data_IF_261873121846
#
_entry.id   IF_261873121846
#
_cell.length_a   1.000
_cell.length_b   1.000
_cell.length_c   1.000
_cell.angle_alpha   90.00
_cell.angle_beta   90.00
_cell.angle_gamma   90.00
#
_symmetry.space_group_name_H-M   'P 1'
#
loop_
_entity.id
_entity.type
_entity.pdbx_description
1 polymer ?
#
# COMPACT_ATOMS: atom_id res chain seq x y z
N UNK A 1 -80.02 18.50 -13.61
CA UNK A 1 -79.53 17.60 -15.18
C UNK A 1 -77.77 17.33 -14.97
N UNK A 2 -77.46 15.81 -14.60
CA UNK A 2 -78.25 14.45 -15.16
C UNK A 2 -77.28 14.30 -16.77
N UNK A 3 -76.81 13.31 -17.00
CA UNK A 3 -76.04 12.01 -16.49
C UNK A 3 -74.94 11.74 -16.85
N UNK A 4 -74.38 10.78 -16.26
CA UNK A 4 -74.01 9.62 -16.07
C UNK A 4 -72.89 9.14 -15.02
N UNK A 5 -72.78 7.26 -14.67
CA UNK A 5 -71.56 6.71 -14.93
C UNK A 5 -71.17 5.88 -15.71
N UNK A 6 -70.07 5.02 -15.19
CA UNK A 6 -69.08 4.39 -16.79
C UNK A 6 -68.10 3.82 -16.24
N UNK A 7 -68.40 2.01 -15.73
CA UNK A 7 -66.59 1.23 -15.53
C UNK A 7 -66.15 0.53 -16.77
N UNK A 8 -64.88 0.68 -16.52
CA UNK A 8 -63.78 0.28 -17.26
C UNK A 8 -63.15 -0.34 -18.31
N UNK A 9 -62.20 -0.36 -18.73
CA UNK A 9 -61.45 -1.61 -19.08
C UNK A 9 -60.13 -0.88 -20.10
N UNK A 10 -58.93 -1.08 -19.38
CA UNK A 10 -57.86 -1.89 -19.95
C UNK A 10 -57.45 -1.40 -21.74
N UNK A 11 -56.03 -0.17 -21.62
CA UNK A 11 -55.50 -0.30 -22.45
C UNK A 11 -53.89 -0.30 -22.08
N UNK A 12 -53.67 -1.43 -22.01
CA UNK A 12 -52.35 -1.64 -21.32
C UNK A 12 -51.02 -0.71 -21.91
N UNK A 13 -50.45 -0.39 -20.90
CA UNK A 13 -48.97 0.89 -21.33
C UNK A 13 -48.21 -0.15 -20.84
N UNK A 14 -47.13 -0.72 -21.45
CA UNK A 14 -46.38 -1.91 -21.20
C UNK A 14 -45.24 -1.22 -21.17
N UNK A 15 -44.74 0.11 -20.24
CA UNK A 15 -43.91 0.31 -20.32
C UNK A 15 -42.77 -0.16 -19.02
N UNK A 16 -41.79 -1.61 -19.41
CA UNK A 16 -41.09 -2.55 -18.97
C UNK A 16 -40.33 -1.88 -17.90
N UNK A 17 -40.79 -2.09 -16.63
CA UNK A 17 -39.49 -1.58 -15.51
C UNK A 17 -38.57 -2.80 -15.59
N UNK A 18 -37.29 -2.43 -16.25
CA UNK A 18 -36.56 -2.90 -16.06
C UNK A 18 -36.25 -2.76 -15.07
N UNK A 19 -35.31 -4.41 -14.90
CA UNK A 19 -34.71 -4.28 -13.24
C UNK A 19 -33.19 -3.52 -13.60
N UNK A 20 -33.07 -3.07 -11.92
CA UNK A 20 -31.54 -2.38 -12.09
C UNK A 20 -30.76 -3.04 -11.21
N UNK A 21 -31.01 -4.08 -10.73
CA UNK A 21 -31.04 -5.03 -9.52
C UNK A 21 -30.38 -6.82 -10.56
N UNK A 22 -29.15 -6.80 -10.03
CA UNK A 22 -28.39 -8.24 -10.91
C UNK A 22 -29.35 -9.38 -10.21
N UNK A 23 -29.75 -9.75 -10.59
CA UNK A 23 -29.97 -11.62 -10.29
C UNK A 23 -29.00 -12.13 -9.94
N UNK A 24 -28.97 -12.95 -8.54
CA UNK A 24 -27.92 -13.40 -8.09
C UNK A 24 -28.96 -15.15 -8.42
N UNK A 25 -28.63 -15.83 -9.93
CA UNK A 25 -28.92 -17.14 -10.26
C UNK A 25 -27.41 -17.47 -9.52
N UNK A 26 -27.12 -18.61 -8.70
CA UNK A 26 -25.75 -19.01 -8.16
C UNK A 26 -25.99 -20.15 -9.41
N UNK A 27 -25.34 -20.30 -10.20
CA UNK A 27 -24.70 -21.59 -11.10
C UNK A 27 -23.89 -22.28 -10.20
N UNK A 28 -24.20 -22.93 -9.60
CA UNK A 28 -23.11 -24.66 -8.91
C UNK A 28 -21.63 -24.71 -9.73
N UNK A 29 -21.59 -24.55 -10.52
CA UNK A 29 -20.81 -25.42 -11.73
C UNK A 29 -19.70 -23.94 -11.68
N UNK A 30 -19.78 -22.99 -11.38
CA UNK A 30 -18.16 -21.89 -11.28
C UNK A 30 -17.55 -22.47 -9.75
N UNK A 31 -16.87 -23.54 -10.05
CA UNK A 31 -16.02 -23.77 -9.00
C UNK A 31 -15.16 -22.28 -8.65
N UNK A 32 -14.74 -22.07 -7.51
CA UNK A 32 -14.10 -20.96 -7.26
C UNK A 32 -14.24 -19.76 -6.88
N UNK A 33 -15.02 -19.00 -7.58
CA UNK A 33 -15.32 -17.50 -8.04
C UNK A 33 -14.74 -16.57 -6.52
N UNK A 34 -15.99 -17.09 -5.46
CA UNK A 34 -16.23 -16.63 -4.44
C UNK A 34 -16.46 -17.53 -3.41
N UNK A 35 -15.16 -18.46 -2.77
CA UNK A 35 -15.71 -19.44 -1.89
C UNK A 35 -15.88 -19.19 -0.33
N UNK A 36 -15.95 -17.66 -0.07
CA UNK A 36 -16.18 -17.29 1.13
C UNK A 36 -17.77 -16.82 1.39
N UNK A 37 -18.56 -16.80 0.21
CA UNK A 37 -19.86 -16.92 0.76
C UNK A 37 -20.61 -17.92 0.96
N UNK A 38 -19.98 -19.07 1.06
CA UNK A 38 -20.33 -19.93 1.35
C UNK A 38 -19.67 -20.86 2.66
N UNK A 39 -20.23 -21.14 3.98
CA UNK A 39 -21.93 -20.76 4.15
C UNK A 39 -21.89 -19.61 4.68
N UNK A 40 -22.59 -18.89 4.31
CA UNK A 40 -23.07 -17.67 4.35
C UNK A 40 -23.10 -17.16 5.79
N UNK A 41 -22.51 -16.38 5.73
CA UNK A 41 -22.49 -15.55 7.58
C UNK A 41 -23.44 -15.37 8.30
N UNK A 42 -23.59 -15.60 9.42
CA UNK A 42 -24.63 -14.77 10.28
C UNK A 42 -24.41 -13.73 11.08
N UNK A 43 -25.47 -12.91 11.31
CA UNK A 43 -25.28 -11.53 11.67
C UNK A 43 -24.44 -11.50 12.80
N UNK A 44 -24.33 -11.91 13.79
CA UNK A 44 -23.23 -12.41 15.08
C UNK A 44 -21.81 -12.75 14.54
N UNK A 45 -21.47 -13.13 13.39
CA UNK A 45 -20.24 -14.38 13.25
C UNK A 45 -19.32 -13.57 13.66
N UNK A 46 -18.01 -13.51 14.21
CA UNK A 46 -17.22 -12.59 14.58
C UNK A 46 -17.07 -12.22 13.44
N UNK A 47 -16.76 -12.76 12.30
CA UNK A 47 -15.90 -12.20 11.23
C UNK A 47 -16.79 -11.06 10.03
N UNK A 48 -18.12 -11.52 10.30
CA UNK A 48 -19.37 -9.94 9.65
C UNK A 48 -19.16 -9.10 10.72
N UNK A 49 -18.90 -9.47 12.18
CA UNK A 49 -19.19 -8.04 13.21
C UNK A 49 -17.72 -7.36 12.62
N UNK A 50 -16.52 -8.38 12.91
CA UNK A 50 -15.14 -7.60 12.52
C UNK A 50 -14.97 -6.73 11.37
N UNK A 51 -15.71 -6.77 9.69
CA UNK A 51 -15.48 -6.76 8.53
C UNK A 51 -16.39 -5.25 8.88
N UNK A 52 -17.64 -5.25 9.78
CA UNK A 52 -18.54 -4.32 9.78
C UNK A 52 -17.87 -3.12 10.77
N UNK A 53 -17.49 -3.00 11.97
CA UNK A 53 -16.31 -2.75 12.83
C UNK A 53 -15.27 -1.69 12.24
N UNK A 54 -14.47 -2.45 11.21
CA UNK A 54 -13.17 -1.77 10.50
C UNK A 54 -14.07 -0.86 9.48
N UNK A 55 -15.14 -1.43 8.30
CA UNK A 55 -15.42 -1.06 7.57
C UNK A 55 -16.09 0.85 7.76
N UNK A 56 -16.66 0.48 8.60
CA UNK A 56 -17.48 1.85 9.20
C UNK A 56 -16.61 3.12 8.92
N UNK A 57 -15.24 2.63 9.14
CA UNK A 57 -14.46 3.92 8.69
C UNK A 57 -14.19 4.58 7.96
N UNK A 58 -14.25 3.40 6.68
CA UNK A 58 -14.60 4.70 5.58
C UNK A 58 -15.97 5.32 5.14
N UNK A 59 -16.88 5.06 6.54
CA UNK A 59 -17.85 6.26 6.33
C UNK A 59 -18.02 7.39 7.80
N UNK A 60 -16.55 7.65 7.77
CA UNK A 60 -16.46 8.49 9.15
C UNK A 60 -16.77 7.90 10.83
N UNK A 61 -16.64 6.66 10.52
CA UNK A 61 -17.28 5.97 12.14
C UNK A 61 -18.41 6.22 12.32
N UNK A 62 -19.23 6.09 11.29
CA UNK A 62 -21.14 5.87 11.17
C UNK A 62 -21.41 4.46 11.58
N UNK A 63 -22.61 4.66 12.21
CA UNK A 63 -23.34 3.27 12.66
C UNK A 63 -23.99 2.14 11.63
N UNK A 64 -23.85 0.83 11.46
CA UNK A 64 -23.57 0.37 10.34
C UNK A 64 -25.19 0.62 9.75
N UNK A 65 -26.08 0.40 11.01
CA UNK A 65 -27.57 0.30 11.29
C UNK A 65 -28.25 1.63 10.38
N UNK A 66 -27.11 2.23 10.31
CA UNK A 66 -27.31 4.24 9.62
C UNK A 66 -26.84 3.87 7.92
N UNK A 67 -26.24 3.58 7.87
CA UNK A 67 -25.63 3.17 6.48
C UNK A 67 -26.92 2.93 5.41
N UNK A 68 -26.72 3.35 4.29
CA UNK A 68 -27.32 2.69 2.82
C UNK A 68 -26.71 2.52 1.77
N UNK A 69 -27.49 1.30 0.89
CA UNK A 69 -26.48 1.00 -0.13
C UNK A 69 -25.68 2.05 -0.72
N UNK A 70 -25.96 3.43 -0.98
CA UNK A 70 -25.51 4.12 -2.24
C UNK A 70 -24.18 4.81 -1.27
N UNK A 71 -24.20 4.43 0.25
CA UNK A 71 -22.84 4.89 0.92
C UNK A 71 -21.75 3.61 0.35
N UNK A 72 -22.21 2.70 0.48
CA UNK A 72 -21.13 1.81 0.14
C UNK A 72 -20.70 2.01 -1.51
N UNK A 73 -21.87 2.33 -2.20
CA UNK A 73 -21.37 2.27 -3.90
C UNK A 73 -20.98 3.35 -3.83
N UNK A 74 -20.89 4.96 -3.65
CA UNK A 74 -20.31 5.89 -3.32
C UNK A 74 -18.40 5.65 -3.23
N UNK A 75 -18.36 4.54 -2.14
CA UNK A 75 -17.36 4.33 -1.91
C UNK A 75 -16.23 3.61 -2.65
N UNK A 76 -16.89 2.35 -3.94
CA UNK A 76 -16.54 1.55 -4.47
C UNK A 76 -16.40 2.43 -5.80
N UNK A 77 -16.89 3.29 -6.52
CA UNK A 77 -17.23 3.79 -7.25
C UNK A 77 -16.13 5.14 -7.39
N UNK A 78 -15.52 5.19 -6.29
CA UNK A 78 -14.29 6.03 -5.47
C UNK A 78 -12.64 5.30 -5.59
N UNK A 79 -13.18 4.23 -5.06
CA UNK A 79 -12.22 3.53 -4.74
C UNK A 79 -11.70 2.52 -5.97
N UNK A 80 -12.94 2.02 -6.93
CA UNK A 80 -11.99 1.34 -7.92
C UNK A 80 -11.95 2.19 -9.10
N UNK A 81 -12.25 3.27 -9.38
CA UNK A 81 -12.46 3.95 -10.30
C UNK A 81 -12.12 5.53 -10.13
N UNK A 82 -11.69 6.29 -9.29
CA UNK A 82 -11.79 7.46 -8.97
C UNK A 82 -13.29 8.12 -8.64
N UNK A 83 -14.10 7.79 -9.36
CA UNK A 83 -15.08 8.53 -10.07
C UNK A 83 -16.19 9.00 -8.42
N UNK A 84 -17.52 9.88 -8.99
CA UNK A 84 -18.62 10.09 -8.36
C UNK A 84 -19.17 8.85 -8.73
N UNK A 85 -20.33 8.23 -7.96
CA UNK A 85 -21.26 7.21 -8.28
C UNK A 85 -22.11 7.62 -9.32
N UNK A 86 -22.43 9.38 -9.49
CA UNK A 86 -23.72 9.84 -10.53
C UNK A 86 -22.78 9.57 -12.00
N UNK A 87 -21.21 10.08 -11.78
CA UNK A 87 -20.71 10.05 -12.89
C UNK A 87 -20.75 8.58 -13.21
N UNK A 88 -20.36 7.49 -12.88
CA UNK A 88 -20.22 6.39 -13.10
C UNK A 88 -21.63 5.83 -13.71
N UNK A 89 -22.86 6.29 -13.02
CA UNK A 89 -24.37 6.04 -13.61
C UNK A 89 -24.45 6.80 -14.83
N UNK A 90 -24.01 8.22 -14.90
CA UNK A 90 -23.94 8.85 -16.47
C UNK A 90 -23.54 8.16 -17.53
N UNK A 91 -22.26 7.70 -17.53
CA UNK A 91 -21.80 7.26 -17.94
C UNK A 91 -22.93 5.62 -18.78
N UNK A 92 -22.81 4.86 -18.16
CA UNK A 92 -23.71 3.73 -18.41
C UNK A 92 -25.09 4.21 -19.06
N UNK A 93 -25.70 5.29 -18.65
CA UNK A 93 -27.14 6.07 -19.46
C UNK A 93 -26.69 6.50 -20.61
N UNK A 94 -25.46 7.04 -20.92
CA UNK A 94 -24.85 7.80 -22.04
C UNK A 94 -24.95 6.40 -23.30
N UNK A 95 -24.01 5.58 -22.60
CA UNK A 95 -23.66 3.83 -23.47
C UNK A 95 -25.02 3.59 -24.30
N UNK A 96 -26.13 3.61 -23.46
CA UNK A 96 -27.45 2.79 -23.50
C UNK A 96 -28.21 3.88 -24.20
N UNK A 97 -27.90 4.98 -24.13
CA UNK A 97 -28.76 5.78 -24.80
C UNK A 97 -28.00 5.76 -26.42
N UNK A 98 -27.09 5.70 -26.77
CA UNK A 98 -25.96 5.43 -27.93
C UNK A 98 -26.18 4.36 -28.82
N UNK A 99 -27.43 3.49 -27.86
CA UNK A 99 -27.30 2.01 -28.73
C UNK A 99 -25.79 0.87 -28.30
N UNK A 100 -24.99 1.27 -27.43
CA UNK A 100 -23.83 0.39 -27.34
C UNK A 100 -24.26 -0.80 -26.33
N UNK A 101 -24.03 -2.08 -27.21
CA UNK A 101 -23.92 -2.96 -26.31
C UNK A 101 -22.77 -3.12 -25.69
N UNK A 102 -22.85 -3.24 -24.06
CA UNK A 102 -22.05 -3.53 -23.06
C UNK A 102 -21.41 -4.46 -23.00
N UNK A 103 -22.44 -5.97 -22.89
CA UNK A 103 -22.00 -6.88 -23.55
C UNK A 103 -21.02 -7.78 -24.78
N UNK A 104 -21.39 -6.78 -26.07
CA UNK A 104 -20.42 -6.97 -26.58
C UNK A 104 -18.68 -6.36 -26.85
N UNK A 105 -18.77 -5.99 -25.64
CA UNK A 105 -17.17 -4.68 -25.47
C UNK A 105 -16.24 -5.77 -25.20
N UNK A 106 -14.97 -5.87 -25.49
CA UNK A 106 -14.22 -6.73 -25.15
C UNK A 106 -13.67 -7.09 -23.82
N UNK A 107 -13.36 -8.64 -23.36
CA UNK A 107 -13.61 -9.10 -22.10
C UNK A 107 -11.92 -9.09 -21.40
N UNK A 108 -11.17 -8.90 -22.63
CA UNK A 108 -9.72 -8.22 -21.90
C UNK A 108 -9.50 -7.41 -20.30
N UNK A 109 -10.45 -6.40 -19.93
CA UNK A 109 -10.36 -6.31 -18.64
C UNK A 109 -11.97 -6.36 -17.81
N UNK A 110 -11.61 -7.72 -16.79
CA UNK A 110 -12.64 -8.20 -16.14
C UNK A 110 -13.46 -6.92 -15.29
N UNK A 111 -12.94 -6.29 -14.80
CA UNK A 111 -13.71 -4.97 -14.09
C UNK A 111 -13.45 -3.79 -14.67
N UNK A 112 -13.81 -3.77 -15.53
CA UNK A 112 -13.94 -2.16 -16.68
C UNK A 112 -14.89 -2.46 -17.71
N UNK A 113 -16.06 -3.25 -18.17
CA UNK A 113 -16.80 -3.57 -19.00
C UNK A 113 -18.32 -2.31 -18.42
N UNK A 114 -18.98 -2.60 -17.50
CA UNK A 114 -20.05 -1.81 -16.78
C UNK A 114 -19.31 -1.61 -15.59
N UNK A 115 -18.89 -0.12 -15.28
CA UNK A 115 -18.54 0.12 -14.28
C UNK A 115 -19.70 0.24 -12.63
N UNK A 116 -20.94 0.21 -13.16
CA UNK A 116 -21.81 0.50 -12.32
C UNK A 116 -22.31 -0.90 -11.97
N UNK A 117 -22.36 -2.42 -12.72
CA UNK A 117 -22.45 -3.37 -12.51
C UNK A 117 -21.41 -3.63 -11.92
N UNK A 118 -19.86 -3.60 -11.60
CA UNK A 118 -18.78 -3.90 -10.79
C UNK A 118 -19.30 -3.26 -10.09
N UNK A 119 -19.42 -2.29 -9.68
CA UNK A 119 -19.91 -1.37 -8.14
C UNK A 119 -21.49 -1.89 -7.45
N UNK A 120 -22.56 -2.23 -7.70
CA UNK A 120 -23.72 -3.16 -7.45
C UNK A 120 -22.87 -4.87 -7.55
N UNK A 121 -22.22 -4.92 -8.22
CA UNK A 121 -21.71 -7.06 -8.10
C UNK A 121 -21.06 -6.76 -6.78
N UNK A 122 -19.87 -5.66 -5.97
CA UNK A 122 -19.31 -5.32 -5.26
C UNK A 122 -20.19 -5.49 -4.39
N UNK A 123 -21.09 -4.10 -4.31
CA UNK A 123 -21.80 -4.29 -2.75
C UNK A 123 -22.61 -4.97 -2.21
N UNK A 124 -23.27 -5.89 -3.36
CA UNK A 124 -23.82 -7.23 -2.97
C UNK A 124 -22.79 -8.46 -2.11
N UNK A 125 -21.23 -8.01 -2.80
CA UNK A 125 -20.75 -9.28 -1.75
C UNK A 125 -19.80 -8.11 -0.55
N UNK A 126 -20.19 -6.89 -0.45
CA UNK A 126 -19.71 -6.04 0.61
C UNK A 126 -20.75 -6.44 1.83
N UNK A 127 -21.95 -6.46 1.35
CA UNK A 127 -23.58 -7.12 2.18
C UNK A 127 -23.54 -8.21 2.49
N UNK A 128 -22.85 -9.46 1.51
CA UNK A 128 -22.61 -10.92 2.09
C UNK A 128 -21.36 -10.90 3.53
N UNK A 129 -20.39 -10.30 2.93
CA UNK A 129 -19.16 -10.24 4.39
C UNK A 129 -19.67 -9.38 5.18
N UNK A 130 -20.78 -8.27 5.50
CA UNK A 130 -21.32 -7.28 6.44
C UNK A 130 -22.33 -8.93 7.12
N UNK A 131 -22.71 -9.55 6.42
CA UNK A 131 -23.94 -10.68 6.78
C UNK A 131 -25.07 -9.35 6.92
N UNK A 132 -25.09 -8.42 6.35
CA UNK A 132 -26.30 -7.54 6.72
C UNK A 132 -26.50 -6.86 5.50
N UNK A 133 -28.22 -7.04 4.72
CA UNK A 133 -28.62 -5.60 3.88
C UNK A 133 -28.81 -4.52 4.26
N UNK A 134 -28.41 -3.76 3.61
CA UNK A 134 -28.60 -2.14 3.84
C UNK A 134 -30.01 -1.78 3.59
N UNK A 135 -30.32 -0.63 3.58
CA UNK A 135 -31.63 -0.07 2.63
C UNK A 135 -31.03 0.64 1.58
N UNK A 136 -32.18 0.90 0.75
CA UNK A 136 -31.85 1.06 -0.76
C UNK A 136 -31.69 2.75 -0.71
N UNK A 137 -31.17 3.81 -1.68
CA UNK A 137 -31.02 4.70 -1.63
C UNK A 137 -30.10 5.62 -0.92
N UNK A 138 -29.92 7.00 -0.76
CA UNK A 138 -28.72 7.93 -0.19
C UNK A 138 -29.31 8.18 2.00
N UNK A 139 -28.33 7.83 2.06
CA UNK A 139 -28.19 8.38 3.52
C UNK A 139 -27.74 10.03 3.77
N UNK A 140 -27.25 10.49 4.83
CA UNK A 140 -26.70 11.75 5.29
C UNK A 140 -25.38 11.28 5.63
N UNK A 141 -24.69 10.40 5.78
CA UNK A 141 -23.67 9.98 6.10
C UNK A 141 -22.70 10.41 4.99
N UNK A 142 -20.81 10.88 5.32
CA UNK A 142 -20.15 10.91 4.85
C UNK A 142 -19.34 9.91 4.54
N UNK A 143 -18.99 9.78 3.26
CA UNK A 143 -17.87 9.27 2.44
C UNK A 143 -16.33 9.16 1.98
N UNK A 144 -15.65 8.44 2.59
CA UNK A 144 -14.21 9.03 2.59
C UNK A 144 -13.85 8.90 0.96
N UNK A 145 -13.52 9.42 0.12
CA UNK A 145 -13.20 9.85 -0.82
C UNK A 145 -11.78 10.53 -1.61
N UNK A 146 -10.86 9.67 -0.97
CA UNK A 146 -9.58 10.68 -0.91
C UNK A 146 -9.18 11.50 -1.96
N UNK A 147 -9.23 11.28 -3.06
CA UNK A 147 -9.35 11.97 -4.50
C UNK A 147 -10.28 12.90 -4.94
N UNK A 148 -11.12 12.71 -4.46
CA UNK A 148 -12.54 14.02 -4.61
C UNK A 148 -12.45 14.66 -3.62
N UNK A 149 -12.39 14.55 -1.90
CA UNK A 149 -12.90 15.15 -1.09
C UNK A 149 -11.80 16.54 -1.27
N UNK A 150 -12.52 17.77 -0.02
CA UNK A 150 -11.39 19.12 -0.20
C UNK A 150 -10.55 18.54 0.00
N UNK A 151 -8.95 18.69 -0.55
CA UNK A 151 -7.50 18.27 0.33
C UNK A 151 -7.44 19.25 1.50
N UNK A 152 -7.51 18.70 2.26
CA UNK A 152 -7.01 19.59 4.00
C UNK A 152 -5.40 19.99 3.74
N UNK A 153 -4.81 21.40 4.31
CA UNK A 153 -3.69 21.87 3.94
C UNK A 153 -4.32 22.59 5.35
N UNK A 154 -2.69 22.87 6.04
CA UNK A 154 -2.53 23.86 7.01
C UNK A 154 -1.71 24.45 6.90
N UNK A 155 -1.56 25.82 6.61
CA UNK A 155 -0.74 26.92 6.45
C UNK A 155 0.43 27.02 7.52
N UNK A 156 1.65 27.06 6.79
CA UNK A 156 2.89 27.18 7.74
C UNK A 156 3.63 28.59 7.53
N UNK A 157 4.69 28.62 8.46
CA UNK A 157 5.45 30.11 8.34
C UNK A 157 6.75 29.71 6.76
N UNK A 158 6.65 30.39 5.92
CA UNK A 158 7.55 30.12 5.08
C UNK A 158 8.89 29.53 5.32
N UNK A 159 9.76 30.34 6.71
CA UNK A 159 10.64 30.13 7.55
C UNK A 159 11.34 28.68 7.81
N UNK A 160 10.14 28.08 7.76
CA UNK A 160 10.29 26.47 8.13
C UNK A 160 10.49 25.86 7.31
N UNK A 161 10.06 26.52 6.10
CA UNK A 161 10.26 25.59 4.62
C UNK A 161 11.80 26.03 4.80
N UNK A 162 12.37 27.55 4.58
CA UNK A 162 13.50 28.20 4.34
C UNK A 162 14.63 27.59 5.23
N UNK A 163 14.43 26.88 7.08
CA UNK A 163 15.17 26.07 7.65
C UNK A 163 15.07 24.73 6.96
N UNK A 164 13.90 23.99 6.56
CA UNK A 164 14.21 22.42 6.24
C UNK A 164 15.06 22.44 4.94
N UNK A 165 14.64 23.56 4.13
CA UNK A 165 15.72 23.35 2.74
C UNK A 165 17.07 23.44 2.79
N UNK A 166 17.52 24.34 4.05
CA UNK A 166 18.95 24.58 4.43
C UNK A 166 19.69 22.97 5.17
N UNK A 167 18.41 22.71 5.84
CA UNK A 167 18.79 21.19 6.45
C UNK A 167 18.95 19.68 5.50
N UNK A 168 18.36 20.19 4.19
CA UNK A 168 18.62 19.28 2.99
C UNK A 168 19.64 19.63 2.41
N UNK A 169 20.19 20.82 1.93
CA UNK A 169 21.40 21.56 1.09
C UNK A 169 22.39 20.76 1.99
N UNK A 170 22.21 21.28 3.35
CA UNK A 170 23.74 20.92 4.08
C UNK A 170 24.01 18.98 4.33
N UNK A 171 22.56 18.36 4.43
CA UNK A 171 22.56 16.92 3.80
C UNK A 171 23.06 16.48 2.70
N UNK A 172 22.84 17.36 1.32
CA UNK A 172 22.89 17.13 0.09
C UNK A 172 24.74 17.51 0.05
N UNK A 173 25.31 18.21 0.45
CA UNK A 173 26.59 18.88 0.62
C UNK A 173 27.49 18.05 1.34
N UNK A 174 27.06 17.08 2.52
CA UNK A 174 27.68 16.28 2.88
C UNK A 174 27.84 14.92 2.27
N UNK A 175 26.49 14.55 1.59
CA UNK A 175 26.26 13.34 0.78
C UNK A 175 27.44 13.71 -0.47
N UNK A 176 27.87 14.78 -0.99
CA UNK A 176 28.69 14.69 -2.22
C UNK A 176 30.12 14.64 -1.55
N UNK A 177 30.44 15.64 -0.39
CA UNK A 177 31.75 14.87 -0.19
C UNK A 177 31.88 13.72 0.73
N UNK A 178 30.52 12.93 0.84
CA UNK A 178 30.90 11.22 0.94
C UNK A 178 30.90 10.58 -0.10
N UNK A 179 31.27 11.12 -1.67
CA UNK A 179 31.49 10.92 -2.69
C UNK A 179 30.02 9.78 -3.74
N UNK A 180 28.78 10.70 -3.18
CA UNK A 180 27.65 10.49 -3.91
C UNK A 180 27.63 11.60 -5.05
N UNK A 181 27.28 11.54 -6.38
CA UNK A 181 26.88 12.38 -7.25
C UNK A 181 25.29 12.48 -7.19
N UNK A 182 24.83 13.71 -7.52
CA UNK A 182 23.64 13.73 -7.91
C UNK A 182 23.32 14.02 -9.27
N UNK A 183 21.99 12.75 -9.51
CA UNK A 183 21.62 12.05 -11.10
C UNK A 183 20.15 12.51 -11.00
N UNK A 184 19.72 12.36 -12.24
CA UNK A 184 18.29 12.59 -12.65
C UNK A 184 18.17 11.45 -13.77
N UNK A 185 16.65 10.90 -13.63
CA UNK A 185 16.59 9.64 -14.30
C UNK A 185 14.77 9.62 -14.26
N UNK A 186 14.26 9.39 -15.54
CA UNK A 186 12.88 10.23 -15.94
C UNK A 186 12.48 11.19 -14.95
N UNK A 187 12.94 12.18 -14.53
CA UNK A 187 12.94 13.57 -13.74
C UNK A 187 12.81 13.25 -12.58
N UNK A 188 13.26 12.37 -11.61
CA UNK A 188 13.64 12.16 -10.59
C UNK A 188 14.66 12.16 -10.16
N UNK A 189 14.87 12.88 -9.33
CA UNK A 189 16.63 12.81 -8.34
C UNK A 189 16.77 11.74 -7.86
N UNK A 190 17.98 11.27 -8.13
CA UNK A 190 18.90 10.29 -7.05
C UNK A 190 20.08 10.89 -6.58
N UNK A 191 20.73 10.13 -4.90
CA UNK A 191 21.96 10.89 -4.81
C UNK A 191 22.33 9.32 -4.91
N UNK A 192 23.41 9.12 -5.82
CA UNK A 192 24.24 7.60 -6.04
C UNK A 192 25.55 7.77 -5.80
N UNK A 193 26.22 6.75 -5.02
CA UNK A 193 27.72 6.43 -4.59
C UNK A 193 27.46 5.01 -5.31
N UNK A 194 28.64 4.67 -5.92
CA UNK A 194 29.30 3.79 -6.55
C UNK A 194 30.73 3.09 -6.32
N UNK A 195 31.16 2.40 -5.45
CA UNK A 195 32.90 2.46 -4.93
C UNK A 195 33.52 2.62 -6.17
N UNK A 196 34.54 2.51 -6.20
CA UNK A 196 35.26 2.79 -7.28
C UNK A 196 35.93 0.57 -7.53
N UNK A 197 36.42 0.58 -8.67
CA UNK A 197 36.39 -0.94 -8.79
C UNK A 197 34.98 -2.17 -8.75
N UNK A 198 34.20 -1.38 -8.21
CA UNK A 198 32.76 -2.32 -8.12
C UNK A 198 32.35 -3.29 -9.34
N UNK A 199 32.24 -3.82 -9.81
CA UNK A 199 31.51 -4.91 -11.00
C UNK A 199 30.57 -5.55 -10.71
N UNK A 200 29.79 -5.65 -11.66
CA UNK A 200 28.47 -6.00 -11.44
C UNK A 200 28.16 -7.33 -12.17
N UNK A 201 27.52 -8.07 -10.55
CA UNK A 201 27.79 -9.84 -10.53
C UNK A 201 27.03 -9.87 -10.16
N UNK A 202 25.98 -10.92 -10.58
CA UNK A 202 24.81 -11.64 -9.64
C UNK A 202 24.69 -12.47 -8.30
N UNK A 203 26.47 -12.99 -8.89
CA UNK A 203 26.76 -14.24 -7.92
C UNK A 203 27.82 -13.64 -6.76
N UNK A 204 27.86 -12.48 -7.28
CA UNK A 204 28.48 -12.07 -5.46
C UNK A 204 27.62 -11.34 -4.38
N UNK A 205 28.84 -11.25 -3.13
CA UNK A 205 27.87 -11.32 -1.53
C UNK A 205 26.81 -10.23 -1.64
N UNK A 206 26.09 -10.40 -1.26
CA UNK A 206 25.04 -9.26 -0.56
C UNK A 206 25.93 -8.20 -0.36
N UNK A 207 26.97 -7.84 0.38
CA UNK A 207 26.92 -6.72 0.43
C UNK A 207 27.70 -6.25 -0.15
N UNK A 208 28.19 -6.34 -1.39
CA UNK A 208 28.56 -6.09 -2.75
C UNK A 208 27.54 -5.49 -3.33
N UNK A 209 25.91 -5.99 -3.31
CA UNK A 209 24.78 -5.71 -4.49
C UNK A 209 24.41 -4.32 -4.00
N UNK A 210 24.13 -3.76 -5.14
CA UNK A 210 23.38 -2.52 -4.96
C UNK A 210 22.34 -2.19 -3.73
N UNK A 211 22.52 -1.45 -3.46
CA UNK A 211 21.07 -1.19 -2.13
C UNK A 211 20.48 0.50 -2.78
N UNK A 212 19.15 0.12 -3.49
CA UNK A 212 18.52 1.57 -3.39
C UNK A 212 17.21 1.39 -2.19
N UNK A 213 17.11 2.82 -1.28
CA UNK A 213 16.91 3.51 -0.36
C UNK A 213 15.36 4.61 -0.79
N UNK A 214 14.21 3.68 -0.69
CA UNK A 214 13.10 4.32 -0.76
C UNK A 214 12.50 4.56 0.20
N UNK A 215 12.68 6.43 0.92
CA UNK A 215 11.98 6.81 2.02
C UNK A 215 10.63 7.46 2.03
N UNK A 216 10.35 7.30 3.49
CA UNK A 216 8.72 7.82 3.71
C UNK A 216 8.58 9.31 3.91
N UNK A 217 7.36 9.62 3.93
CA UNK A 217 6.67 11.13 4.36
C UNK A 217 8.05 12.13 5.26
N UNK A 218 8.18 12.91 4.80
CA UNK A 218 8.40 13.87 5.96
C UNK A 218 9.32 14.59 5.55
N UNK A 219 10.63 15.14 5.98
CA UNK A 219 11.95 16.66 5.73
C UNK A 219 12.81 15.50 4.85
N UNK A 220 12.51 14.23 3.63
CA UNK A 220 13.18 13.59 2.65
C UNK A 220 14.70 13.19 3.75
N UNK A 221 15.56 13.15 2.85
CA UNK A 221 16.41 12.02 3.05
C UNK A 221 17.76 12.21 4.73
N UNK A 222 17.12 13.53 4.34
CA UNK A 222 18.18 13.87 6.16
C UNK A 222 17.38 13.55 7.34
N UNK A 223 16.14 13.17 7.36
CA UNK A 223 15.74 12.44 8.65
C UNK A 223 16.17 11.20 8.75
N UNK A 224 16.89 10.35 7.72
CA UNK A 224 17.13 8.95 7.65
C UNK A 224 18.76 9.78 8.07
N UNK A 225 19.58 10.25 8.20
CA UNK A 225 20.71 10.63 8.55
C UNK A 225 21.05 9.37 9.22
N UNK A 226 20.48 8.60 10.64
CA UNK A 226 20.77 7.66 11.09
C UNK A 226 21.40 6.30 10.30
N UNK A 227 20.18 5.86 9.76
CA UNK A 227 20.47 4.26 8.66
C UNK A 227 21.47 5.09 7.64
N UNK A 228 21.29 6.27 7.51
CA UNK A 228 22.28 6.55 6.08
C UNK A 228 23.54 6.63 6.07
N UNK A 229 23.81 7.18 7.35
CA UNK A 229 25.28 7.22 7.56
C UNK A 229 25.69 6.08 8.21
N UNK A 230 25.02 4.65 8.72
CA UNK A 230 25.63 3.51 9.46
C UNK A 230 25.80 2.89 7.91
N UNK A 231 24.87 3.17 6.87
CA UNK A 231 25.11 2.50 5.59
C UNK A 231 26.21 3.10 4.92
N UNK A 232 26.52 4.33 4.99
CA UNK A 232 27.47 4.85 4.70
C UNK A 232 29.03 4.84 4.79
N UNK A 233 28.91 4.81 6.20
CA UNK A 233 30.45 4.61 6.89
C UNK A 233 30.81 3.38 7.35
N UNK A 234 29.60 2.24 7.48
CA UNK A 234 29.53 0.87 8.20
C UNK A 234 30.71 0.28 7.40
N UNK A 235 32.09 -0.71 7.55
CA UNK A 235 32.49 -1.11 7.13
C UNK A 235 31.92 -2.39 6.03
N UNK A 236 31.02 -3.00 6.70
CA UNK A 236 30.09 -4.22 5.82
C UNK A 236 29.75 -3.24 4.58
N UNK A 237 29.81 -2.02 4.12
CA UNK A 237 28.98 -1.26 3.32
C UNK A 237 29.76 -0.34 2.51
N UNK A 238 31.02 -0.49 2.89
CA UNK A 238 32.07 0.18 2.07
C UNK A 238 32.41 0.41 0.81
N UNK A 239 32.02 -1.31 0.38
CA UNK A 239 32.29 -1.35 -1.27
C UNK A 239 30.88 -1.77 -1.93
N UNK A 240 29.87 -1.56 -1.05
CA UNK A 240 28.40 -1.50 -1.50
C UNK A 240 28.14 -0.31 -2.35
N UNK A 241 27.41 -0.38 -3.82
CA UNK A 241 27.00 0.59 -4.35
C UNK A 241 25.16 1.41 -3.67
N UNK A 242 25.45 2.64 -3.57
CA UNK A 242 24.11 3.06 -2.45
C UNK A 242 23.36 4.14 -3.96
N UNK A 243 21.66 3.71 -3.92
CA UNK A 243 21.09 4.85 -4.08
C UNK A 243 20.19 5.38 -3.53
N UNK A 244 19.97 6.58 -3.20
CA UNK A 244 19.08 7.25 -2.43
C UNK A 244 17.95 8.11 -3.54
N UNK A 245 16.62 7.55 -3.84
CA UNK A 245 15.79 8.43 -4.23
C UNK A 245 15.06 9.48 -3.59
N UNK A 246 14.98 10.47 -4.42
CA UNK A 246 14.39 11.95 -3.30
C UNK A 246 13.45 12.34 -4.16
N UNK A 247 12.31 12.10 -3.20
CA UNK A 247 11.04 12.65 -3.45
C UNK A 247 10.55 13.82 -2.83
N UNK A 248 10.47 14.78 -3.68
CA UNK A 248 9.95 16.09 -3.39
C UNK A 248 8.79 16.95 -2.92
N UNK A 249 7.77 15.79 -3.39
CA UNK A 249 6.19 16.17 -3.10
C UNK A 249 5.61 15.49 -1.91
N UNK A 250 6.99 14.60 -0.95
CA UNK A 250 6.97 13.76 0.31
C UNK A 250 7.69 14.33 1.57
N UNK A 251 8.26 15.62 0.94
CA UNK A 251 9.99 16.19 1.76
C UNK A 251 9.73 17.28 1.85
N UNK A 252 9.02 17.75 1.98
CA UNK A 252 8.70 19.40 2.62
C UNK A 252 9.61 20.49 1.56
N UNK A 253 9.75 19.61 0.74
CA UNK A 253 11.00 20.35 -0.59
C UNK A 253 10.35 21.65 -1.08
N UNK A 254 9.26 23.05 -1.00
CA UNK A 254 8.70 23.79 -1.47
C UNK A 254 9.86 24.31 -2.75
N UNK A 255 10.89 24.79 -2.66
CA UNK A 255 11.61 24.80 -3.75
C UNK A 255 12.18 24.04 -5.03
N UNK A 256 11.79 23.17 -5.04
CA UNK A 256 11.35 21.92 -5.96
C UNK A 256 10.78 21.93 -6.62
N UNK A 257 11.27 21.80 -8.32
CA UNK A 257 9.93 21.97 -9.27
C UNK A 257 9.08 20.75 -9.04
N UNK A 258 9.27 19.91 -8.38
CA UNK A 258 8.61 18.34 -8.77
C UNK A 258 7.87 18.21 -6.96
N UNK A 259 7.70 19.52 -6.91
CA UNK A 259 6.73 19.36 -4.88
C UNK A 259 5.47 19.19 -5.13
N UNK A 260 5.04 19.86 -6.18
CA UNK A 260 3.82 19.76 -6.09
C UNK A 260 3.30 18.82 -7.26
N UNK A 261 4.17 18.16 -8.00
CA UNK A 261 3.82 17.05 -8.85
C UNK A 261 4.87 15.94 -9.01
N UNK A 262 4.04 14.93 -7.99
CA UNK A 262 4.17 13.79 -7.73
C UNK A 262 4.25 12.85 -8.94
N UNK A 263 5.41 12.22 -8.88
CA UNK A 263 4.94 10.95 -10.04
C UNK A 263 4.23 10.12 -9.95
N UNK A 264 3.94 9.65 -11.23
CA UNK A 264 3.37 8.18 -11.48
C UNK A 264 3.69 7.02 -11.13
N UNK A 265 3.50 6.22 -10.99
CA UNK A 265 3.57 4.87 -10.80
C UNK A 265 4.60 4.43 -11.80
N UNK A 266 4.31 4.50 -13.45
CA UNK A 266 5.03 4.47 -14.24
C UNK A 266 6.66 5.22 -14.28
N UNK A 267 6.17 6.63 -13.94
CA UNK A 267 7.16 7.41 -13.87
C UNK A 267 8.65 6.72 -12.96
N UNK A 268 7.91 6.36 -11.60
CA UNK A 268 9.10 6.40 -10.45
C UNK A 268 9.35 4.56 -11.05
N UNK A 269 9.25 3.55 -11.26
CA UNK A 269 9.37 2.50 -11.81
C UNK A 269 10.18 2.42 -12.86
N UNK A 270 10.23 3.42 -14.01
CA UNK A 270 10.67 3.74 -15.04
C UNK A 270 11.81 4.25 -15.13
N UNK A 271 11.91 5.73 -13.81
CA UNK A 271 13.02 5.99 -13.37
C UNK A 271 14.40 4.88 -12.47
N UNK A 272 13.69 4.41 -11.80
CA UNK A 272 14.14 3.01 -11.25
C UNK A 272 15.20 2.09 -12.06
N UNK A 273 14.41 1.26 -13.11
CA UNK A 273 15.06 0.77 -13.83
C UNK A 273 15.92 1.59 -15.01
N UNK A 274 15.38 2.60 -15.18
CA UNK A 274 17.02 3.43 -16.06
C UNK A 274 17.75 3.72 -15.03
N UNK A 275 17.81 4.59 -14.34
CA UNK A 275 19.24 4.89 -13.23
C UNK A 275 19.81 3.01 -13.08
N UNK A 276 19.02 1.98 -12.73
CA UNK A 276 19.65 0.48 -12.35
C UNK A 276 20.17 0.52 -13.77
N UNK A 277 19.95 0.39 -15.02
CA UNK A 277 20.83 0.44 -16.26
C UNK A 277 21.63 1.34 -16.36
N UNK A 278 21.65 2.69 -16.10
CA UNK A 278 22.55 3.84 -16.39
C UNK A 278 24.01 3.07 -15.13
N UNK A 279 23.87 2.58 -14.23
CA UNK A 279 24.73 2.29 -13.25
C UNK A 279 25.21 0.57 -13.12
N UNK A 280 24.72 -0.17 -14.45
CA UNK A 280 24.57 -1.63 -14.45
C UNK A 280 24.49 -2.83 -13.00
N UNK A 281 23.78 -1.70 -12.46
CA UNK A 281 22.98 -2.66 -11.07
C UNK A 281 21.74 -3.55 -11.50
N UNK A 282 21.39 -3.44 -12.83
CA UNK A 282 20.48 -4.44 -13.48
C UNK A 282 21.12 -5.84 -13.53
N UNK A 283 22.56 -5.47 -13.71
CA UNK A 283 23.33 -6.82 -14.15
C UNK A 283 23.19 -8.13 -13.03
N UNK A 284 23.50 -7.28 -11.65
CA UNK A 284 23.51 -8.01 -10.50
C UNK A 284 22.06 -7.99 -9.43
N UNK A 285 21.24 -7.78 -10.14
CA UNK A 285 20.13 -7.43 -9.08
C UNK A 285 20.25 -6.10 -8.36
N UNK A 286 19.33 -5.44 -7.69
CA UNK A 286 19.24 -4.86 -6.64
C UNK A 286 18.49 -5.05 -5.16
N UNK A 287 18.62 -4.60 -3.93
CA UNK A 287 18.34 -4.79 -2.70
C UNK A 287 17.64 -3.55 -3.04
N UNK A 288 16.54 -3.59 -2.77
CA UNK A 288 15.46 -2.40 -1.88
C UNK A 288 15.02 -2.57 -0.58
N UNK A 289 15.37 -1.07 0.73
CA UNK A 289 15.26 -1.23 1.57
C UNK A 289 14.27 0.43 1.60
N UNK A 290 13.15 0.01 1.85
CA UNK A 290 12.22 1.30 2.22
C UNK A 290 11.42 1.23 3.28
N UNK A 291 10.82 1.80 3.62
CA UNK A 291 10.14 2.47 4.58
C UNK A 291 9.00 3.42 4.41
N UNK A 292 8.23 3.16 5.24
CA UNK A 292 6.67 3.79 5.26
C UNK A 292 6.17 4.29 3.68
N UNK A 293 5.59 5.50 3.51
CA UNK A 293 5.67 5.60 2.01
C UNK A 293 6.68 5.28 0.72
N UNK A 294 7.83 4.94 1.49
CA UNK A 294 8.75 4.56 0.53
C UNK A 294 8.43 2.75 -0.01
N UNK A 295 7.27 2.60 0.89
CA UNK A 295 6.87 1.03 0.18
C UNK A 295 5.70 0.86 -0.90
N UNK A 296 5.52 2.10 -1.01
CA UNK A 296 4.31 1.85 -1.47
C UNK A 296 5.40 2.52 -3.87
N UNK A 297 6.36 3.15 -3.63
CA UNK A 297 7.56 2.95 -4.35
C UNK A 297 7.70 1.46 -4.82
N UNK A 298 8.22 0.98 -3.35
CA UNK A 298 8.98 -0.74 -4.05
C UNK A 298 7.79 -1.15 -4.66
N UNK A 299 6.22 -1.20 -4.60
CA UNK A 299 5.97 -2.42 -4.60
C UNK A 299 4.91 -2.06 -5.86
N UNK A 300 5.70 -0.43 -6.32
CA UNK A 300 5.26 -0.16 -8.15
C UNK A 300 6.98 -0.83 -8.76
N UNK A 301 7.40 -0.77 -8.23
CA UNK A 301 8.87 -1.19 -8.94
C UNK A 301 8.99 -2.88 -8.71
N UNK A 302 8.41 -3.92 -7.55
CA UNK A 302 8.37 -4.84 -8.15
C UNK A 302 6.92 -5.51 -9.18
N UNK A 303 6.07 -4.56 -9.23
CA UNK A 303 4.83 -5.17 -10.55
C UNK A 303 5.79 -4.36 -11.91
N UNK A 304 6.35 -3.26 -11.59
CA UNK A 304 6.94 -3.22 -13.32
C UNK A 304 8.08 -4.05 -13.84
N UNK A 305 9.03 -4.41 -12.52
CA UNK A 305 10.42 -4.97 -12.99
C UNK A 305 11.07 -6.33 -11.80
N UNK A 306 9.60 -7.05 -11.27
CA UNK A 306 10.37 -7.70 -10.70
C UNK A 306 11.46 -8.42 -10.69
N UNK A 307 11.82 -9.23 -11.63
CA UNK A 307 13.37 -9.31 -12.06
C UNK A 307 15.11 -8.50 -11.55
N UNK A 308 14.33 -7.35 -11.59
CA UNK A 308 15.45 -6.23 -11.19
C UNK A 308 15.90 -6.43 -9.57
N UNK A 309 14.33 -6.78 -8.92
CA UNK A 309 14.97 -6.96 -7.54
C UNK A 309 14.94 -8.31 -6.91
N UNK A 310 16.47 -8.36 -6.40
CA UNK A 310 17.12 -9.58 -5.45
C UNK A 310 16.31 -9.61 -4.37
N UNK A 311 16.04 -8.33 -3.55
CA UNK A 311 15.67 -9.05 -2.41
C UNK A 311 14.73 -7.49 -1.91
N UNK A 312 14.18 -7.69 -0.88
CA UNK A 312 13.07 -6.96 -0.62
C UNK A 312 13.05 -6.63 0.95
N UNK A 313 12.97 -4.96 1.51
CA UNK A 313 12.91 -5.05 3.02
C UNK A 313 11.81 -3.98 3.29
N UNK A 314 10.93 -4.38 3.81
CA UNK A 314 9.69 -3.38 4.01
C UNK A 314 9.66 -3.15 5.59
N UNK A 315 9.94 -1.72 5.74
CA UNK A 315 10.24 -1.31 7.17
C UNK A 315 8.57 -0.23 6.96
N UNK A 316 8.13 -0.54 8.62
CA UNK A 316 6.31 -0.15 8.73
C UNK A 316 5.69 -0.04 7.16
N UNK A 317 5.79 -0.95 6.55
CA UNK A 317 4.53 -0.67 5.33
C UNK A 317 3.26 -0.10 5.41
N UNK A 318 3.29 0.97 4.43
CA UNK A 318 1.83 1.13 4.09
C UNK A 318 1.55 0.79 2.77
N UNK A 319 1.72 -0.15 2.06
CA UNK A 319 1.38 -1.08 1.03
C UNK A 319 0.15 -2.07 1.08
N UNK A 320 0.17 -2.44 2.53
CA UNK A 320 -0.73 -3.73 2.63
C UNK A 320 -1.64 -3.15 2.99
N UNK A 321 -2.77 -4.30 2.88
CA UNK A 321 -3.86 -3.80 2.95
C UNK A 321 -5.04 -2.85 2.89
N UNK A 322 -4.60 -2.11 1.74
CA UNK A 322 -4.93 -0.69 1.61
C UNK A 322 -6.68 -0.77 0.91
N UNK A 323 -7.50 -1.63 1.23
CA UNK A 323 -8.73 -2.05 1.62
C UNK A 323 -9.71 -1.51 2.54
N UNK A 324 -8.74 -2.00 4.04
CA UNK A 324 -8.62 -1.36 5.54
C UNK A 324 -8.69 -0.15 5.67
N UNK A 325 -9.74 0.75 5.90
CA UNK A 325 -9.92 2.07 6.45
C UNK A 325 -8.59 2.80 7.03
N UNK A 326 -8.24 2.04 8.08
CA UNK A 326 -7.38 2.11 9.21
C UNK A 326 -6.09 3.19 8.77
N UNK A 327 -5.75 3.01 7.51
CA UNK A 327 -4.60 3.83 7.30
C UNK A 327 -4.60 5.15 6.57
N UNK A 328 -6.05 5.53 5.90
CA UNK A 328 -6.38 6.77 5.27
C UNK A 328 -7.31 6.90 6.70
N UNK A 329 -8.33 6.51 7.05
CA UNK A 329 -8.57 7.48 8.45
C UNK A 329 -7.82 7.85 8.99
N UNK A 330 -7.15 7.29 9.84
CA UNK A 330 -6.34 7.38 11.14
C UNK A 330 -5.26 8.71 10.45
N UNK A 331 -4.69 8.23 9.41
CA UNK A 331 -3.84 9.74 8.64
C UNK A 331 -4.42 10.85 8.79
N UNK A 332 -5.94 10.68 7.73
CA UNK A 332 -5.89 12.21 6.96
C UNK A 332 -7.55 12.39 7.47
N UNK A 333 -8.34 11.58 8.58
CA UNK A 333 -9.67 12.08 8.21
C UNK A 333 -10.02 12.01 9.84
N UNK A 334 -9.74 11.18 10.87
CA UNK A 334 -10.12 10.99 12.51
C UNK A 334 -9.50 12.06 12.95
N UNK A 335 -9.77 12.75 14.46
CA UNK A 335 -10.01 13.41 15.29
C UNK A 335 -8.12 12.70 15.70
N UNK A 336 -7.85 13.42 16.01
CA UNK A 336 -6.29 13.20 16.53
C UNK A 336 -6.58 12.77 18.17
N UNK A 337 -5.93 11.96 19.04
CA UNK A 337 -6.48 11.31 20.26
C UNK A 337 -4.89 12.01 21.05
N UNK A 338 -4.05 12.20 20.30
CA UNK A 338 -2.73 12.45 21.36
C UNK A 338 -2.27 13.68 20.56
N UNK A 339 -1.35 14.00 21.22
CA UNK A 339 -0.19 15.55 21.18
C UNK A 339 0.79 15.11 19.93
N UNK A 340 1.33 13.44 20.02
CA UNK A 340 1.93 13.24 18.82
C UNK A 340 1.00 13.04 17.70
N UNK A 341 -0.15 12.42 17.57
CA UNK A 341 -1.35 12.38 16.40
C UNK A 341 -1.38 13.91 15.84
N UNK A 342 -1.69 14.98 17.18
CA UNK A 342 -1.99 16.31 16.20
C UNK A 342 -0.52 17.04 15.29
N UNK A 343 1.01 16.54 16.13
CA UNK A 343 2.41 16.80 15.62
C UNK A 343 2.10 16.43 13.96
N UNK A 344 1.97 14.95 14.11
CA UNK A 344 1.66 14.45 12.76
C UNK A 344 0.62 14.61 11.63
N UNK A 345 -0.06 14.50 12.25
CA UNK A 345 -1.24 15.77 11.58
C UNK A 345 -0.68 16.63 11.23
N UNK A 346 -0.24 18.09 11.66
CA UNK A 346 -0.04 19.09 11.74
C UNK A 346 1.76 19.25 10.90
N UNK A 347 2.50 18.82 11.13
CA UNK A 347 3.70 18.49 10.10
C UNK A 347 3.90 17.46 9.11
N UNK A 348 2.96 16.53 8.80
CA UNK A 348 3.04 15.76 8.05
C UNK A 348 1.66 15.04 6.84
N UNK A 349 0.88 14.70 7.62
CA UNK A 349 -0.24 15.09 7.10
C UNK A 349 -1.28 15.75 6.46
N UNK A 350 -0.99 17.41 6.63
CA UNK A 350 -1.80 18.58 6.25
C UNK A 350 -0.76 19.60 5.81
N UNK A 351 0.63 18.65 5.70
CA UNK A 351 1.86 19.67 4.65
C UNK A 351 1.34 19.97 2.86
N UNK A 352 1.43 20.73 2.56
CA UNK A 352 0.59 21.32 1.16
C UNK A 352 1.23 20.12 0.11
N UNK A 353 2.94 19.60 -0.16
CA UNK A 353 2.90 18.55 -0.80
C UNK A 353 2.53 17.53 -0.61
N UNK A 354 2.50 16.72 0.93
CA UNK A 354 2.46 15.64 1.01
C UNK A 354 0.36 15.58 1.02
N UNK A 355 -0.31 16.52 1.23
CA UNK A 355 -1.86 16.71 1.35
C UNK A 355 -1.85 16.73 -0.42
N UNK A 356 -1.38 17.36 -1.13
CA UNK A 356 -1.50 17.30 -3.13
C UNK A 356 -1.36 16.08 -3.15
N UNK A 357 -0.26 15.20 -2.75
CA UNK A 357 0.09 13.83 -3.02
C UNK A 357 -0.96 12.63 -2.73
N UNK A 358 -1.39 12.71 -1.24
CA UNK A 358 -2.14 11.92 -0.98
C UNK A 358 -3.57 12.05 -0.72
N UNK A 359 -4.23 13.36 -0.99
CA UNK A 359 -5.58 13.39 -0.82
C UNK A 359 -6.02 14.26 -3.06
N UNK A 360 -4.89 13.85 -3.72
CA UNK A 360 -5.15 14.28 -5.12
C UNK A 360 -4.36 13.70 -6.45
N UNK A 361 -3.35 13.29 -5.97
CA UNK A 361 -2.71 12.21 -7.23
C UNK A 361 -2.36 10.92 -6.70
N UNK A 362 -2.83 10.45 -5.11
CA UNK A 362 -2.54 8.58 -4.53
C UNK A 362 -3.30 7.94 -5.34
N UNK A 363 -2.90 7.40 -6.52
CA UNK A 363 -3.64 6.48 -6.89
C UNK A 363 -3.41 5.06 -5.98
N UNK A 364 -4.88 4.69 -5.84
CA UNK A 364 -4.74 3.52 -4.45
C UNK A 364 -4.56 2.03 -4.98
N UNK A 365 -5.14 1.71 -6.28
CA UNK A 365 -4.77 0.71 -6.97
C UNK A 365 -3.22 -0.08 -7.11
N UNK A 366 -2.72 1.00 -7.87
CA UNK A 366 -1.08 0.88 -8.20
C UNK A 366 -0.48 0.73 -7.22
N UNK A 367 -0.94 1.34 -5.88
CA UNK A 367 0.07 0.83 -4.67
C UNK A 367 -0.34 0.23 -3.78
N UNK A 368 -1.52 -0.72 -3.78
CA UNK A 368 -1.59 -1.87 -3.23
C UNK A 368 -0.85 -2.83 -3.39
N UNK A 369 0.36 -3.47 -2.84
CA UNK A 369 1.02 -4.48 -2.83
C UNK A 369 0.71 -5.99 -2.43
N UNK A 370 0.39 -7.07 -3.00
CA UNK A 370 -0.19 -8.31 -2.93
C UNK A 370 1.11 -8.81 -2.65
N UNK A 371 1.00 -9.60 -1.51
CA UNK A 371 2.44 -10.75 -1.23
C UNK A 371 2.63 -11.35 -2.35
N UNK A 372 2.23 -12.06 -2.69
CA UNK A 372 1.82 -12.50 -4.34
C UNK A 372 3.12 -12.07 -5.09
N UNK A 373 2.84 -10.39 -5.30
CA UNK A 373 3.92 -9.73 -5.96
C UNK A 373 5.29 -9.51 -5.82
N UNK A 374 5.48 -10.22 -4.39
CA UNK A 374 7.08 -9.95 -3.90
C UNK A 374 7.78 -11.35 -4.40
N UNK A 375 8.45 -10.73 -4.84
CA UNK A 375 9.52 -12.30 -5.49
C UNK A 375 10.25 -12.97 -4.14
N UNK A 376 10.65 -14.19 -4.09
CA UNK A 376 11.36 -15.35 -3.27
C UNK A 376 10.32 -14.41 -1.57
N UNK A 377 9.30 -14.33 -1.42
CA UNK A 377 8.43 -14.02 -0.21
C UNK A 377 8.35 -15.56 0.41
N UNK A 378 8.57 -15.73 1.87
CA UNK A 378 8.75 -16.96 2.30
C UNK A 378 10.26 -17.46 2.57
N UNK A 379 11.47 -16.91 1.70
CA UNK A 379 12.52 -16.64 2.58
C UNK A 379 13.00 -15.51 3.21
N UNK A 380 12.96 -15.47 4.62
CA UNK A 380 13.76 -14.64 5.60
C UNK A 380 14.92 -13.82 4.93
N UNK A 381 15.57 -14.37 4.35
CA UNK A 381 17.11 -14.10 3.75
C UNK A 381 16.94 -13.30 2.51
N UNK A 382 15.49 -13.46 1.96
CA UNK A 382 15.63 -12.54 0.41
C UNK A 382 14.39 -11.64 0.20
N UNK A 383 13.01 -11.58 1.36
CA UNK A 383 12.55 -10.76 1.35
C UNK A 383 11.96 -10.67 3.05
N UNK A 384 11.68 -9.36 3.68
CA UNK A 384 11.49 -9.40 4.76
C UNK A 384 10.57 -8.15 5.27
N UNK A 385 9.56 -8.27 6.12
CA UNK A 385 8.45 -6.85 6.18
C UNK A 385 8.77 -6.82 8.03
N UNK A 386 9.04 -5.92 8.47
CA UNK A 386 9.12 -5.47 9.78
C UNK A 386 7.98 -4.25 10.14
N UNK A 387 7.09 -4.98 11.21
CA UNK A 387 5.91 -4.16 11.72
C UNK A 387 6.60 -3.43 13.09
N UNK A 388 5.70 -2.40 13.36
CA UNK A 388 6.07 -1.51 14.85
C UNK A 388 4.88 -1.99 15.51
N UNK A 389 4.26 -2.85 16.22
CA UNK A 389 3.63 -2.97 17.54
C UNK A 389 2.53 -2.16 17.70
N UNK A 390 3.10 -0.63 18.32
CA UNK A 390 2.76 0.51 18.83
C UNK A 390 2.95 1.60 17.01
N UNK A 391 2.22 0.98 16.19
CA UNK A 391 1.78 1.93 14.80
C UNK A 391 0.91 2.75 15.43
N UNK A 392 0.50 3.99 14.31
CA UNK A 392 -0.34 4.90 15.03
C UNK A 392 -1.13 5.21 13.55
N UNK A 393 -0.19 4.76 12.08
CA UNK A 393 -0.68 5.00 10.99
C UNK A 393 -1.29 3.66 10.56
N UNK A 394 -1.28 2.04 10.75
CA UNK A 394 -1.14 1.02 10.27
C UNK A 394 -1.88 0.99 11.69
N UNK A 395 -2.72 -0.46 10.93
CA UNK A 395 -3.47 -1.85 12.05
C UNK A 395 -2.47 -2.87 12.05
N UNK A 396 -1.37 -2.88 12.62
CA UNK A 396 -0.03 -3.74 12.73
C UNK A 396 -1.07 -5.10 12.91
N UNK A 397 -1.70 -5.37 14.04
CA UNK A 397 -2.54 -6.98 13.76
C UNK A 397 -2.97 -7.51 12.77
N UNK A 398 -3.70 -6.56 12.16
CA UNK A 398 -4.86 -6.75 10.63
C UNK A 398 -3.28 -7.16 9.86
N UNK A 399 -2.82 -6.08 9.58
CA UNK A 399 -1.35 -6.84 8.67
C UNK A 399 -0.68 -7.99 8.72
N UNK A 400 -0.82 -8.37 10.20
CA UNK A 400 0.63 -9.32 10.62
C UNK A 400 -0.58 -10.62 10.26
N UNK A 401 -2.08 -10.46 10.43
CA UNK A 401 -3.14 -11.75 10.23
C UNK A 401 -3.19 -11.94 9.20
N UNK A 402 -3.10 -10.75 7.91
CA UNK A 402 -3.39 -10.84 6.45
C UNK A 402 -1.85 -11.24 5.77
N UNK A 403 -0.52 -11.09 6.56
CA UNK A 403 0.38 -11.53 5.96
C UNK A 403 0.73 -13.18 6.48
N UNK A 404 0.47 -13.01 7.84
CA UNK A 404 0.38 -14.70 8.29
C UNK A 404 -0.56 -15.77 7.30
N UNK A 405 -1.96 -15.23 6.90
CA UNK A 405 -2.60 -16.13 6.22
C UNK A 405 -2.12 -16.06 4.74
N UNK A 406 -1.53 -15.34 4.54
CA UNK A 406 -0.16 -15.54 2.88
C UNK A 406 0.69 -16.36 3.17
N UNK A 407 0.91 -17.27 4.31
CA UNK A 407 1.99 -17.78 4.63
C UNK A 407 3.10 -17.52 5.29
N UNK A 408 3.10 -16.03 5.66
CA UNK A 408 4.48 -15.51 6.49
C UNK A 408 4.29 -15.46 7.92
N UNK A 409 5.55 -16.23 8.40
CA UNK A 409 6.03 -16.00 10.39
C UNK A 409 7.38 -15.16 10.13
N UNK A 410 7.74 -15.72 11.52
CA UNK A 410 9.12 -15.20 11.75
C UNK A 410 10.27 -15.83 11.24
N UNK A 411 10.14 -17.03 10.47
CA UNK A 411 10.98 -17.79 9.73
C UNK A 411 10.86 -17.82 8.00
N UNK A 412 10.26 -17.33 7.78
CA UNK A 412 9.40 -16.68 6.28
C UNK A 412 10.02 -14.94 6.32
N UNK A 413 9.81 -14.60 7.27
CA UNK A 413 10.42 -12.74 7.11
C UNK A 413 9.77 -11.68 7.65
N UNK A 414 8.37 -12.37 8.59
CA UNK A 414 7.95 -11.40 9.13
C UNK A 414 8.20 -11.24 10.73
N UNK A 415 8.55 -10.12 11.14
CA UNK A 415 8.93 -9.34 12.25
C UNK A 415 8.28 -8.55 12.88
N UNK A 416 7.55 -8.91 14.09
CA UNK A 416 6.79 -7.49 14.93
C UNK A 416 8.24 -6.95 16.01
N UNK A 417 8.28 -5.21 15.83
CA UNK A 417 9.17 -4.67 16.98
C UNK A 417 8.77 -4.58 18.03
N UNK A 418 7.87 -4.87 19.11
CA UNK A 418 7.30 -4.81 20.61
C UNK A 418 7.62 -3.37 20.74
N UNK A 419 6.55 -2.74 21.53
CA UNK A 419 6.53 -1.26 22.20
C UNK A 419 6.72 -0.04 21.01
N UNK A 420 7.45 -0.61 19.95
CA UNK A 420 7.94 0.58 18.94
C UNK A 420 6.57 1.12 18.29
N UNK A 421 6.87 2.58 17.85
CA UNK A 421 5.89 3.31 17.08
C UNK A 421 6.84 3.59 15.47
N UNK A 422 5.60 3.35 14.22
CA UNK A 422 6.22 3.71 12.87
C UNK A 422 7.65 4.81 12.47
N UNK A 423 8.58 3.84 11.88
CA UNK A 423 9.57 4.30 11.94
C UNK A 423 10.70 4.94 12.90
N UNK A 424 10.22 4.26 14.46
CA UNK A 424 11.22 4.21 15.58
C UNK A 424 12.09 3.35 15.39
N UNK A 425 12.12 2.02 14.25
CA UNK A 425 13.30 1.15 13.91
C UNK A 425 14.50 1.77 13.18
N UNK A 426 14.15 2.84 12.32
CA UNK A 426 14.82 3.76 11.47
C UNK A 426 15.52 4.58 12.46
N UNK A 427 15.51 4.64 13.72
CA UNK A 427 16.17 6.16 14.56
C UNK A 427 17.55 5.85 14.85
N UNK A 428 18.22 4.92 14.31
CA UNK A 428 19.90 4.41 14.21
C UNK A 428 19.96 3.88 15.79
N UNK A 429 19.51 3.72 16.85
CA UNK A 429 19.63 2.89 17.89
C UNK A 429 18.83 1.84 18.59
N UNK A 430 18.87 1.07 19.59
CA UNK A 430 17.84 0.06 19.52
C UNK A 430 18.36 -1.31 19.03
N UNK A 431 17.27 -2.59 19.60
CA UNK A 431 17.44 -3.73 18.72
C UNK A 431 16.97 -3.51 17.34
N UNK A 432 16.19 -3.03 17.36
CA UNK A 432 14.75 -2.81 16.33
C UNK A 432 15.63 -2.37 15.04
N UNK A 433 16.39 -1.77 15.11
CA UNK A 433 17.74 -0.78 14.00
C UNK A 433 18.13 -1.86 13.55
N UNK A 434 19.12 -2.33 14.77
CA UNK A 434 20.25 -3.70 14.48
C UNK A 434 20.11 -4.46 13.34
N UNK A 435 18.58 -4.64 13.80
CA UNK A 435 17.95 -5.91 12.64
C UNK A 435 17.79 -5.95 11.97
N UNK A 436 17.10 -4.83 11.42
CA UNK A 436 17.11 -4.09 9.81
C UNK A 436 18.13 -4.25 9.45
N UNK A 437 19.12 -3.53 10.02
CA UNK A 437 20.68 -3.25 9.45
C UNK A 437 21.13 -4.65 9.73
N UNK A 438 21.37 -5.48 10.62
CA UNK A 438 22.15 -7.02 10.37
C UNK A 438 21.73 -7.84 9.00
N UNK A 439 20.10 -7.74 8.41
CA UNK A 439 19.28 -8.25 7.74
C UNK A 439 19.89 -8.41 6.38
N UNK A 440 20.03 -6.45 5.88
CA UNK A 440 20.85 -6.05 4.61
C UNK A 440 22.35 -6.68 4.44
N UNK A 441 23.05 -7.79 5.10
CA UNK A 441 24.28 -8.12 5.58
C UNK A 441 24.27 -9.32 5.20
N UNK A 442 23.14 -9.99 5.86
CA UNK A 442 22.94 -11.84 6.16
C UNK A 442 23.01 -12.15 4.65
N UNK A 443 23.83 -13.65 4.71
CA UNK A 443 24.00 -14.43 3.90
C UNK A 443 22.50 -15.34 2.77
N UNK A 444 21.87 -15.16 1.94
CA UNK A 444 21.25 -15.50 1.63
C UNK A 444 21.63 -17.70 1.94
N UNK A 445 21.04 -17.99 2.23
CA UNK A 445 21.68 -19.14 3.16
C UNK A 445 21.18 -20.23 1.47
N UNK A 446 22.36 -20.99 1.02
CA UNK A 446 22.44 -21.62 -0.40
C UNK A 446 21.44 -22.85 0.29
N UNK A 447 20.62 -23.66 -1.01
CA UNK A 447 20.40 -24.61 -0.76
C UNK A 447 21.07 -26.14 0.03
N UNK A 448 22.04 -26.03 -0.07
CA UNK A 448 23.52 -27.15 0.99
C UNK A 448 22.94 -27.09 2.73
N UNK A 449 22.77 -26.02 2.72
CA UNK A 449 23.19 -26.25 4.15
C UNK A 449 21.95 -26.97 4.64
N UNK A 450 20.78 -27.43 3.93
CA UNK A 450 19.94 -28.47 4.67
C UNK A 450 20.38 -29.70 4.92
N UNK A 451 21.41 -29.84 4.63
CA UNK A 451 22.03 -31.21 4.86
C UNK A 451 22.40 -31.47 5.90
N UNK A 452 23.15 -30.61 6.58
CA UNK A 452 24.05 -30.78 8.05
C UNK A 452 23.23 -30.62 9.07
N UNK A 453 21.65 -30.57 9.29
CA UNK A 453 21.13 -30.31 10.99
C UNK A 453 20.76 -32.35 10.80
N UNK A 454 20.45 -32.86 9.85
CA UNK A 454 19.77 -34.14 10.01
C UNK A 454 20.91 -35.53 10.71
N UNK A 455 21.98 -35.40 11.00
CA UNK A 455 23.30 -36.23 11.98
C UNK A 455 23.54 -35.68 12.95
N UNK A 456 22.50 -35.40 14.08
CA UNK A 456 22.77 -34.86 15.71
C UNK A 456 21.95 -35.23 16.74
N UNK A 457 20.85 -36.71 16.73
CA UNK A 457 20.09 -36.83 17.46
C UNK A 457 20.53 -38.40 17.91
N UNK A 458 21.42 -38.85 18.67
CA UNK A 458 21.62 -40.62 19.04
C UNK A 458 20.83 -40.39 20.56
N UNK A 459 19.86 -41.12 21.27
CA UNK A 459 19.46 -41.02 22.67
C UNK A 459 20.04 -41.97 23.40
N UNK A 460 20.75 -41.34 24.46
CA UNK A 460 21.70 -41.63 25.49
C UNK A 460 21.21 -43.00 26.38
N UNK A 461 20.99 -43.94 26.05
CA UNK A 461 20.22 -45.25 27.31
C UNK A 461 20.65 -45.07 28.93
N UNK A 462 19.87 -45.39 29.25
CA UNK A 462 20.04 -45.39 30.56
C UNK A 462 19.62 -46.63 31.32
N UNK A 463 20.91 -46.74 32.06
CA UNK A 463 21.17 -48.12 32.90
C UNK A 463 21.98 -47.66 33.90
N UNK A 464 22.30 -48.28 34.98
CA UNK A 464 21.29 -49.06 35.75
C UNK A 464 21.46 -48.55 37.19
N UNK A 465 20.35 -48.90 38.42
CA UNK A 465 20.97 -49.16 39.66
C UNK A 465 20.43 -50.59 40.30
N UNK A 466 21.50 -51.26 41.07
CA UNK A 466 21.16 -52.83 41.32
C UNK A 466 20.09 -53.16 42.35
N UNK A 467 20.12 -54.33 41.99
CA UNK A 467 19.39 -55.64 42.99
C UNK A 467 17.87 -55.76 42.33
#
# INVERSE_FOLDING_TARGET
MSADSGYGSDSSDSSGKVSLTPVFEGDEDSGDAFSFLSPKLAQDDPRAVDFREASRHWFHGASVSSLCRDDVKQWLSWSLYGLPLEDVVRERRASFSQGIDISALPQDDTLGRDKLETVETTANLWEARAATKLPEGKSGNKVIRLTLDRVRVLSRPLALYGLIWVAQQVYRLALLKWGFEERVYGGMKYYIRTPKGWKADRASEEKLRPLVFLHGLGVGPVQYAPILNTLIYGKAYAQRPLAILVQPHLSMSIFNPRYLSPPSAEESSASIVEMSKAHGFDKSGITVLSHSNGTIVHGWLLKAAPELVERSCLVDPVCFALWEPSLPYNFLYAAAKSPMQLLMRYFVARELGVANTLQRNFDWISSLLCPADIPNLGDASKASVFLSERDAIVDTPRISNYLAAEGLDESAGLKIFPKQKHGESMMGHGESFKTVMSWRVARSRSCEDRRIVLTGFLPLHRVRNEA
#
